data_IF_785831934706
#
_entry.id   IF_785831934706
#
_cell.length_a   1.000
_cell.length_b   1.000
_cell.length_c   1.000
_cell.angle_alpha   90.00
_cell.angle_beta   90.00
_cell.angle_gamma   90.00
#
_symmetry.space_group_name_H-M   'P 1'
#
loop_
_entity.id
_entity.type
_entity.pdbx_description
1 polymer ?
#
# COMPACT_ATOMS: atom_id res chain seq x y z
N UNK A 1 -40.22 7.33 -10.37
CA UNK A 1 -38.94 7.98 -10.39
C UNK A 1 -38.57 7.04 -9.63
N UNK A 2 -37.09 6.64 -10.09
CA UNK A 2 -35.89 6.12 -9.34
C UNK A 2 -34.91 6.79 -8.50
N UNK A 3 -35.20 6.99 -7.25
CA UNK A 3 -34.21 8.03 -6.81
C UNK A 3 -33.16 7.32 -6.90
N UNK A 4 -31.95 7.22 -7.81
CA UNK A 4 -30.33 6.74 -7.84
C UNK A 4 -30.07 7.39 -6.82
N UNK A 5 -29.88 6.88 -5.27
CA UNK A 5 -29.22 7.58 -4.14
C UNK A 5 -27.83 6.36 -4.78
N UNK A 6 -27.24 7.27 -5.56
CA UNK A 6 -25.72 6.88 -5.34
C UNK A 6 -24.93 7.02 -3.52
N UNK A 7 -25.09 6.14 -2.95
CA UNK A 7 -24.52 5.61 -1.95
C UNK A 7 -22.89 6.42 -1.63
N UNK A 8 -23.15 7.61 -1.20
CA UNK A 8 -21.92 7.89 -0.85
C UNK A 8 -21.27 7.72 0.47
N UNK A 9 -20.31 6.87 0.56
CA UNK A 9 -19.90 5.80 1.55
C UNK A 9 -18.89 7.14 2.15
N UNK A 10 -19.20 7.14 3.24
CA UNK A 10 -18.66 8.29 4.29
C UNK A 10 -17.20 8.13 4.26
N UNK A 11 -16.09 8.59 4.29
CA UNK A 11 -14.65 8.31 4.69
C UNK A 11 -14.20 7.61 5.57
N UNK A 12 -14.79 7.91 6.82
CA UNK A 12 -14.42 7.15 7.95
C UNK A 12 -15.36 5.01 7.90
N UNK A 13 -16.24 5.23 7.20
CA UNK A 13 -16.77 3.88 6.57
C UNK A 13 -15.90 3.24 5.78
N UNK A 14 -15.44 4.19 4.43
CA UNK A 14 -14.12 3.75 3.46
C UNK A 14 -13.08 2.95 4.36
N UNK A 15 -12.37 3.80 4.85
CA UNK A 15 -11.32 3.55 5.94
C UNK A 15 -11.64 2.34 6.80
N UNK A 16 -12.89 1.67 7.20
CA UNK A 16 -13.36 0.74 7.79
C UNK A 16 -13.26 -0.70 7.03
N UNK A 17 -13.84 -0.17 6.23
CA UNK A 17 -13.63 -1.07 4.49
C UNK A 17 -12.53 -1.40 4.14
N UNK A 18 -11.90 -0.67 3.77
CA UNK A 18 -10.01 -0.76 3.72
C UNK A 18 -9.24 -2.16 5.11
N UNK A 19 -9.86 -1.73 5.95
CA UNK A 19 -9.16 -2.77 7.27
C UNK A 19 -9.90 -3.86 7.00
N UNK A 20 -11.20 -4.48 6.90
CA UNK A 20 -12.10 -5.44 6.64
C UNK A 20 -11.11 -6.45 5.21
N UNK A 21 -10.85 -5.34 4.34
CA UNK A 21 -10.38 -6.21 3.17
C UNK A 21 -8.80 -6.19 3.33
N UNK A 22 -8.01 -5.86 4.38
CA UNK A 22 -6.80 -5.90 4.49
C UNK A 22 -6.44 -7.28 5.62
N UNK A 23 -7.47 -7.62 6.90
CA UNK A 23 -7.79 -8.35 7.54
C UNK A 23 -7.73 -9.92 7.15
N UNK A 24 -9.06 -9.32 5.91
CA UNK A 24 -9.33 -10.99 4.99
C UNK A 24 -8.40 -11.29 3.99
N UNK A 25 -7.51 -10.43 3.60
CA UNK A 25 -6.12 -10.85 2.78
C UNK A 25 -5.33 -11.52 3.71
N UNK A 26 -4.33 -11.10 5.24
CA UNK A 26 -4.02 -11.88 5.55
C UNK A 26 -4.72 -12.97 6.11
N UNK A 27 -5.69 -13.20 6.16
CA UNK A 27 -6.27 -14.60 6.43
C UNK A 27 -6.38 -15.25 5.32
N UNK A 28 -6.09 -14.76 4.33
CA UNK A 28 -6.03 -15.82 2.95
C UNK A 28 -4.86 -16.01 3.04
N UNK A 29 -3.89 -15.30 3.18
CA UNK A 29 -2.35 -15.22 2.93
C UNK A 29 -2.04 -16.57 4.27
N UNK A 30 -2.09 -16.61 5.40
CA UNK A 30 -1.98 -17.48 6.30
C UNK A 30 -2.75 -18.79 5.91
N UNK A 31 -3.61 -18.67 5.14
CA UNK A 31 -4.01 -20.29 4.48
C UNK A 31 -3.69 -20.98 3.15
N UNK A 32 -2.24 -19.91 2.54
CA UNK A 32 -1.53 -19.96 1.47
C UNK A 32 -2.43 -19.68 0.10
N UNK A 33 -3.74 -18.85 0.10
CA UNK A 33 -4.43 -18.59 -1.27
C UNK A 33 -3.61 -17.26 -1.14
N UNK A 34 -2.52 -17.12 -1.96
CA UNK A 34 -2.08 -15.71 -2.13
C UNK A 34 -2.59 -14.91 -3.35
N UNK A 35 -2.99 -15.61 -3.94
CA UNK A 35 -3.94 -14.71 -5.41
C UNK A 35 -5.15 -13.99 -4.88
N UNK A 36 -5.80 -15.06 -3.78
CA UNK A 36 -7.09 -14.26 -3.09
C UNK A 36 -6.58 -12.84 -2.31
N UNK A 37 -5.68 -13.34 -1.43
CA UNK A 37 -5.03 -12.51 -0.31
C UNK A 37 -4.65 -11.17 -1.37
N UNK A 38 -3.90 -11.55 -2.71
CA UNK A 38 -3.51 -10.48 -3.25
C UNK A 38 -5.26 -9.54 -3.75
N UNK A 39 -6.21 -9.98 -3.29
CA UNK A 39 -7.44 -9.91 -4.63
C UNK A 39 -8.17 -8.50 -3.57
N UNK A 40 -7.79 -9.14 -2.00
CA UNK A 40 -8.26 -8.48 -0.95
C UNK A 40 -7.87 -6.95 -0.88
N UNK A 41 -5.96 -7.46 -0.54
CA UNK A 41 -4.98 -6.77 -0.50
C UNK A 41 -5.41 -5.07 -1.44
N UNK A 42 -5.59 -5.55 -2.73
CA UNK A 42 -5.52 -4.50 -4.16
C UNK A 42 -7.38 -4.07 -3.39
N UNK A 43 -8.09 -4.80 -3.07
CA UNK A 43 -9.61 -4.20 -2.90
C UNK A 43 -9.58 -3.12 -2.06
N UNK A 44 -8.53 -3.78 -0.53
CA UNK A 44 -8.59 -2.22 0.40
C UNK A 44 -7.78 -1.06 -0.11
N UNK A 45 -6.95 -1.45 -1.11
CA UNK A 45 -5.98 0.15 -2.15
C UNK A 45 -7.23 0.82 -2.97
N UNK A 46 -8.31 0.29 -2.95
CA UNK A 46 -9.21 1.40 -3.85
C UNK A 46 -9.86 2.07 -3.17
N UNK A 47 -10.33 1.49 -1.84
CA UNK A 47 -11.33 2.14 -0.84
C UNK A 47 -9.99 3.48 -0.33
N UNK A 48 -9.24 2.92 0.20
CA UNK A 48 -7.90 4.08 0.56
C UNK A 48 -8.16 4.96 -0.41
N UNK A 49 -7.59 4.95 -1.87
CA UNK A 49 -7.53 5.96 -3.08
C UNK A 49 -8.85 6.57 -2.89
N UNK A 50 -9.90 6.09 -2.99
CA UNK A 50 -10.97 7.10 -2.72
C UNK A 50 -11.41 7.52 -1.26
N UNK A 51 -10.50 7.71 -0.51
CA UNK A 51 -10.13 8.88 0.44
C UNK A 51 -9.54 9.86 0.22
N UNK A 52 -8.37 9.61 -0.49
CA UNK A 52 -7.33 10.68 -1.17
C UNK A 52 -8.08 11.61 -1.91
N UNK A 53 -8.92 11.70 -2.47
CA UNK A 53 -9.64 13.13 -3.10
C UNK A 53 -9.32 14.37 -2.68
N UNK A 54 -8.46 14.18 -1.37
CA UNK A 54 -7.50 15.47 -1.08
C UNK A 54 -5.84 16.01 -1.26
N UNK A 55 -5.41 14.73 -2.03
CA UNK A 55 -4.29 14.95 -2.89
C UNK A 55 -4.33 15.10 -3.97
N UNK A 56 -3.65 16.43 -5.00
CA UNK A 56 -3.94 16.60 -5.36
C UNK A 56 -2.27 15.62 -6.77
N UNK A 57 -2.69 14.51 -7.14
CA UNK A 57 -1.93 13.90 -8.35
C UNK A 57 -2.26 12.78 -9.08
N UNK A 58 -1.77 13.01 -10.00
CA UNK A 58 -2.27 12.06 -11.62
C UNK A 58 -3.51 11.92 -12.37
N UNK A 59 -4.63 11.59 -11.10
CA UNK A 59 -5.47 12.07 -12.33
C UNK A 59 -6.33 13.43 -12.91
N UNK A 60 -6.02 14.15 -12.18
CA UNK A 60 -6.54 15.32 -12.12
C UNK A 60 -6.04 16.26 -13.44
N UNK A 61 -4.85 15.19 -13.81
CA UNK A 61 -3.99 15.99 -15.22
C UNK A 61 -4.47 14.95 -16.76
N UNK A 62 -5.69 14.29 -16.39
CA UNK A 62 -5.85 12.98 -16.98
C UNK A 62 -7.56 13.01 -17.23
N UNK A 63 -8.26 13.68 -16.39
CA UNK A 63 -9.40 13.89 -16.52
C UNK A 63 -9.59 14.70 -16.12
N UNK A 64 -10.44 16.07 -17.15
CA UNK A 64 -10.51 17.35 -16.65
C UNK A 64 -12.59 17.75 -16.31
N UNK A 65 -12.34 16.93 -15.41
CA UNK A 65 -13.69 17.19 -14.47
C UNK A 65 -13.15 18.12 -13.48
N UNK A 66 -14.61 18.68 -12.57
CA UNK A 66 -14.56 19.84 -11.83
C UNK A 66 -14.15 19.76 -10.41
N UNK A 67 -12.90 20.47 -9.75
CA UNK A 67 -12.39 20.45 -8.27
C UNK A 67 -14.05 20.42 -7.51
N UNK A 68 -14.52 19.41 -7.12
CA UNK A 68 -15.42 19.74 -5.80
C UNK A 68 -14.72 20.24 -4.19
N UNK A 69 -15.15 21.21 -4.32
CA UNK A 69 -14.42 22.09 -3.57
C UNK A 69 -15.45 21.99 -1.81
N UNK A 70 -15.53 20.62 -1.46
CA UNK A 70 -17.10 20.97 -0.68
C UNK A 70 -16.83 19.32 0.29
N UNK A 71 -15.74 19.19 1.14
CA UNK A 71 -15.41 17.70 2.43
C UNK A 71 -14.83 18.84 3.23
N UNK A 72 -15.32 18.46 4.38
CA UNK A 72 -14.85 18.59 5.60
C UNK A 72 -13.56 18.18 5.56
N UNK A 73 -12.48 19.05 6.58
CA UNK A 73 -11.14 18.60 6.66
C UNK A 73 -11.13 17.34 7.32
N UNK A 74 -10.63 16.25 6.70
CA UNK A 74 -10.25 14.93 7.39
C UNK A 74 -9.21 15.07 8.27
N UNK A 75 -9.83 14.94 9.41
CA UNK A 75 -8.64 14.76 10.71
C UNK A 75 -7.69 14.06 10.46
N UNK A 76 -6.33 14.72 11.01
CA UNK A 76 -5.12 14.11 10.50
C UNK A 76 -5.07 12.74 10.78
N UNK A 77 -5.59 12.33 11.88
CA UNK A 77 -5.61 11.12 12.25
C UNK A 77 -5.95 10.26 11.47
N UNK A 78 -6.83 10.63 10.90
CA UNK A 78 -7.72 9.34 9.91
C UNK A 78 -7.02 9.76 8.43
N UNK A 79 -6.01 10.49 7.91
CA UNK A 79 -5.38 10.52 7.05
C UNK A 79 -3.55 9.80 7.36
N UNK A 80 -3.39 9.75 8.62
CA UNK A 80 -2.14 9.14 9.15
C UNK A 80 -2.53 7.41 8.96
N UNK A 81 -3.68 7.24 9.67
CA UNK A 81 -4.41 5.86 9.26
C UNK A 81 -4.78 5.16 8.21
N UNK A 82 -4.72 6.47 7.16
CA UNK A 82 -5.06 5.66 5.67
C UNK A 82 -3.67 5.34 5.18
N UNK A 83 -2.71 6.66 5.86
CA UNK A 83 -1.13 6.24 5.30
C UNK A 83 -0.42 5.00 5.60
N UNK A 84 -0.74 4.21 6.88
CA UNK A 84 -0.11 3.20 7.49
C UNK A 84 -0.97 2.00 6.95
N UNK A 85 -2.56 2.19 6.20
CA UNK A 85 -2.97 0.79 5.93
C UNK A 85 -2.60 0.66 4.71
N UNK A 86 -2.30 1.94 3.59
CA UNK A 86 -1.98 1.72 2.49
C UNK A 86 -0.43 1.06 2.30
N UNK A 87 0.83 1.64 3.21
CA UNK A 87 2.04 1.28 3.46
C UNK A 87 1.41 -0.49 3.77
N UNK A 88 0.90 -1.07 4.64
CA UNK A 88 0.71 -2.23 4.95
C UNK A 88 -0.13 -3.16 3.45
N UNK A 89 -0.82 -2.86 2.90
CA UNK A 89 -1.24 -3.56 1.86
C UNK A 89 0.07 -3.50 1.31
N UNK A 90 0.34 -2.31 0.34
CA UNK A 90 1.48 -2.86 -0.73
C UNK A 90 2.32 -3.85 -0.31
N UNK A 91 2.88 -3.99 1.12
CA UNK A 91 3.84 -4.64 1.24
C UNK A 91 3.51 -5.44 1.75
N UNK A 92 1.82 -6.15 2.17
CA UNK A 92 1.77 -7.52 1.95
C UNK A 92 1.37 -7.99 0.20
N UNK A 93 1.00 -7.06 -0.73
CA UNK A 93 0.89 -7.61 -1.81
C UNK A 93 2.09 -7.42 -2.50
N UNK A 94 3.13 -7.44 -2.46
CA UNK A 94 4.50 -7.45 -2.62
C UNK A 94 4.76 -8.77 -1.70
N UNK A 95 4.49 -9.23 -0.77
CA UNK A 95 4.73 -10.63 -0.19
C UNK A 95 3.99 -11.73 -1.04
N UNK A 96 3.11 -11.24 -1.44
CA UNK A 96 1.79 -12.95 -2.05
C UNK A 96 2.84 -12.70 -3.56
N UNK A 97 2.81 -11.75 -4.11
CA UNK A 97 3.60 -11.96 -5.41
C UNK A 97 5.45 -12.36 -5.39
N UNK A 98 6.07 -12.18 -4.28
CA UNK A 98 6.79 -13.37 -4.45
C UNK A 98 6.62 -14.78 -3.63
N UNK A 99 5.41 -15.17 -3.77
CA UNK A 99 5.34 -16.47 -3.65
C UNK A 99 4.20 -17.06 -4.60
N UNK A 100 4.40 -16.08 -5.79
CA UNK A 100 3.36 -16.51 -6.86
C UNK A 100 4.64 -17.82 -8.06
N UNK A 101 4.17 -18.44 -8.42
CA UNK A 101 5.20 -19.26 -9.44
C UNK A 101 6.18 -18.37 -10.61
N UNK A 102 5.37 -17.89 -10.96
CA UNK A 102 6.42 -16.30 -11.79
C UNK A 102 6.53 -15.30 -10.94
N UNK A 103 7.17 -14.77 -10.24
CA UNK A 103 7.61 -13.59 -9.20
C UNK A 103 7.59 -12.78 -10.40
N UNK A 104 6.82 -11.18 -10.38
CA UNK A 104 7.48 -10.22 -11.34
C UNK A 104 8.22 -9.27 -10.88
N UNK A 105 8.88 -9.20 -10.56
CA UNK A 105 10.18 -8.85 -9.61
C UNK A 105 10.26 -7.16 -10.00
N UNK A 106 9.50 -6.96 -11.08
CA UNK A 106 10.24 -5.20 -10.95
C UNK A 106 8.75 -4.53 -10.04
N UNK A 107 7.57 -5.52 -10.84
CA UNK A 107 6.74 -4.80 -9.89
C UNK A 107 6.48 -5.05 -8.52
N UNK A 108 7.04 -6.69 -7.76
CA UNK A 108 7.05 -5.89 -6.16
C UNK A 108 8.12 -4.92 -5.83
N UNK A 109 9.15 -4.66 -6.31
CA UNK A 109 10.29 -3.47 -6.23
C UNK A 109 9.26 -2.22 -6.32
N UNK A 110 8.37 -2.04 -6.94
CA UNK A 110 7.12 -0.73 -7.36
C UNK A 110 6.39 -0.76 -6.03
N UNK A 111 5.92 -1.88 -5.21
CA UNK A 111 5.34 -2.21 -4.31
C UNK A 111 5.81 -1.95 -3.33
N UNK A 112 6.52 -2.31 -3.05
CA UNK A 112 7.90 -1.76 -1.96
C UNK A 112 8.52 -0.39 -2.02
N UNK A 113 8.60 0.19 -2.70
CA UNK A 113 8.48 1.71 -2.93
C UNK A 113 7.39 2.50 -2.57
N UNK A 114 6.46 2.14 -2.70
CA UNK A 114 5.08 2.37 -2.20
C UNK A 114 4.80 2.55 -0.45
N UNK A 115 5.21 1.26 -0.33
CA UNK A 115 5.40 0.91 1.11
C UNK A 115 6.80 1.74 2.07
N UNK A 116 7.53 1.69 1.12
CA UNK A 116 9.03 2.87 2.05
C UNK A 116 8.79 4.44 1.76
N UNK A 117 7.98 4.89 1.21
CA UNK A 117 7.65 6.39 0.62
C UNK A 117 6.83 7.00 2.07
N UNK A 118 5.65 5.65 2.17
CA UNK A 118 4.62 6.01 3.04
C UNK A 118 5.62 5.75 4.92
N UNK A 119 6.45 4.76 4.75
CA UNK A 119 7.11 4.26 5.77
C UNK A 119 8.36 3.73 5.90
N UNK A 120 9.62 4.75 5.23
CA UNK A 120 10.76 4.52 5.19
C UNK A 120 11.60 3.57 6.39
N UNK A 121 11.31 3.16 7.13
CA UNK A 121 11.99 1.97 8.24
C UNK A 121 11.27 0.79 8.27
N UNK A 122 10.42 0.85 7.23
CA UNK A 122 9.28 -0.52 7.04
C UNK A 122 10.29 -1.90 6.93
N UNK A 123 11.13 -2.76 7.86
CA UNK A 123 11.84 -3.83 7.06
C UNK A 123 11.59 -4.72 6.51
N UNK A 124 10.16 -4.88 6.75
CA UNK A 124 9.56 -5.79 5.52
C UNK A 124 9.66 -5.95 4.39
N UNK A 125 9.10 -4.67 3.75
CA UNK A 125 9.39 -3.67 2.56
C UNK A 125 10.55 -4.01 1.74
N UNK A 126 11.38 -3.16 3.02
CA UNK A 126 12.98 -3.26 2.47
C UNK A 126 13.74 -4.43 2.11
N UNK A 127 13.35 -5.60 3.25
CA UNK A 127 13.78 -6.96 3.07
C UNK A 127 13.23 -7.49 1.52
N UNK A 128 12.25 -7.38 0.99
CA UNK A 128 11.24 -7.68 0.25
C UNK A 128 11.97 -7.19 -1.01
N UNK A 129 12.37 -5.72 -1.23
CA UNK A 129 12.73 -5.37 -1.96
C UNK A 129 14.23 -5.73 -2.12
N UNK A 130 14.59 -5.68 -1.60
CA UNK A 130 16.47 -6.41 -1.39
C UNK A 130 16.30 -7.70 -2.22
N UNK A 131 15.28 -8.86 -1.84
CA UNK A 131 15.06 -10.18 -2.50
C UNK A 131 14.86 -10.02 -4.27
N UNK A 132 14.05 -8.88 -4.38
CA UNK A 132 13.60 -8.48 -5.77
C UNK A 132 14.32 -8.09 -6.48
N UNK A 133 15.61 -7.36 -5.51
CA UNK A 133 16.53 -6.67 -6.74
C UNK A 133 17.74 -7.52 -6.90
N UNK A 134 18.09 -8.73 -6.54
CA UNK A 134 18.65 -9.70 -5.85
C UNK A 134 18.33 -10.76 -7.46
N UNK A 135 17.17 -10.92 -7.08
CA UNK A 135 16.91 -11.95 -8.25
C UNK A 135 17.00 -11.19 -9.88
N UNK A 136 16.44 -10.20 -9.82
CA UNK A 136 16.87 -9.15 -11.48
C UNK A 136 17.79 -8.99 -11.63
N UNK A 137 19.32 -9.32 -10.74
CA UNK A 137 20.45 -8.79 -10.70
C UNK A 137 20.90 -7.64 -10.48
N UNK A 138 20.29 -7.00 -9.91
CA UNK A 138 20.70 -5.25 -8.96
C UNK A 138 21.56 -6.08 -7.74
N UNK A 139 22.43 -6.28 -7.85
CA UNK A 139 23.32 -7.03 -6.68
C UNK A 139 23.54 -5.71 -5.52
N UNK A 140 24.00 -4.56 -6.03
CA UNK A 140 24.31 -3.25 -5.08
C UNK A 140 23.35 -3.08 -4.74
N UNK A 141 21.89 -2.44 -5.45
CA UNK A 141 20.65 -2.10 -5.04
C UNK A 141 20.58 -3.35 -3.69
N UNK A 142 20.40 -4.13 -4.19
CA UNK A 142 19.66 -5.42 -2.81
C UNK A 142 21.09 -5.30 -2.10
N UNK A 143 21.70 -5.11 -2.01
CA UNK A 143 22.80 -4.75 -0.62
C UNK A 143 22.56 -3.27 0.15
N UNK A 144 22.31 -2.58 -0.59
CA UNK A 144 22.02 -1.58 0.08
C UNK A 144 20.64 -1.59 0.60
N UNK A 145 19.56 -1.97 0.31
CA UNK A 145 18.17 -2.42 0.99
C UNK A 145 18.32 -3.38 1.82
N UNK A 146 19.54 -4.69 2.02
CA UNK A 146 19.00 -5.05 2.67
C UNK A 146 20.08 -4.58 4.04
N UNK A 147 21.14 -3.82 3.96
CA UNK A 147 21.71 -2.81 5.12
C UNK A 147 20.93 -1.97 5.89
N UNK A 148 19.78 -1.11 4.88
CA UNK A 148 19.03 -1.06 5.25
C UNK A 148 17.87 -1.52 6.33
N UNK A 149 17.45 -2.74 5.79
CA UNK A 149 16.76 -3.61 6.77
C UNK A 149 17.39 -4.32 7.89
N UNK A 150 18.67 -3.96 8.38
CA UNK A 150 19.26 -4.44 9.34
C UNK A 150 18.65 -3.32 10.74
N UNK A 151 18.39 -3.84 11.80
CA UNK A 151 17.88 -3.30 13.29
C UNK A 151 18.40 -2.54 13.64
N UNK A 152 20.30 -2.71 13.52
CA UNK A 152 21.28 -2.04 13.98
C UNK A 152 21.95 -0.74 13.34
N UNK A 153 21.03 -0.16 12.42
CA UNK A 153 21.41 1.36 11.42
C UNK A 153 20.93 1.80 12.03
N UNK A 154 19.89 2.09 12.59
CA UNK A 154 18.80 2.81 12.98
C UNK A 154 18.84 3.56 14.15
N UNK A 155 19.55 2.71 14.99
CA UNK A 155 19.94 3.02 16.37
C UNK A 155 20.85 4.27 16.46
N UNK A 156 21.65 4.05 15.53
CA UNK A 156 23.05 5.22 15.43
C UNK A 156 22.95 6.59 14.94
N UNK A 157 21.29 6.99 14.25
CA UNK A 157 20.87 7.92 14.00
C UNK A 157 20.58 8.85 15.19
N UNK A 158 20.05 8.64 16.48
CA UNK A 158 19.69 9.29 17.42
C UNK A 158 20.39 9.53 18.06
N UNK A 159 21.89 9.39 18.61
CA UNK A 159 22.65 9.38 19.56
C UNK A 159 23.89 9.80 18.87
#
# INVERSE_FOLDING_TARGET
>A
MAENTGFVISDSEKLLKAREYKDRGNEDYKKGNFRKAAGSYHRALLYLKGLSSNCPDLLSSLSGLPKNKGKSPMTQDLMDDARSLTCDCHNNLAACMLKASAPKYERIIEHCNFALDASPNNIKALYRKGTSLYAIGDYDGALSAFQMAKPGKLRSLFT
#
